data_IF_733049917505
#
_entry.id   IF_733049917505
#
_cell.length_a   1.000
_cell.length_b   1.000
_cell.length_c   1.000
_cell.angle_alpha   90.00
_cell.angle_beta   90.00
_cell.angle_gamma   90.00
#
_symmetry.space_group_name_H-M   'P 1'
#
loop_
_entity.id
_entity.type
_entity.pdbx_description
1 polymer ?
#
# COMPACT_ATOMS: atom_id res chain seq x y z
N UNK A 1 5.97 -3.80 -11.75
CA UNK A 1 4.27 -4.38 -11.23
C UNK A 1 3.60 -3.66 -11.87
N UNK A 2 2.67 -4.79 -12.61
CA UNK A 2 1.78 -4.93 -13.75
C UNK A 2 0.21 -5.07 -13.90
N UNK A 3 -0.66 -4.59 -14.20
CA UNK A 3 -1.83 -5.19 -13.93
C UNK A 3 -1.91 -6.15 -14.98
N UNK A 4 -2.01 -7.50 -15.05
CA UNK A 4 -2.66 -8.78 -16.11
C UNK A 4 -3.95 -8.33 -16.50
N UNK A 5 -3.99 -8.21 -17.79
CA UNK A 5 -5.93 -8.05 -18.45
C UNK A 5 -6.33 -9.64 -19.19
N UNK A 6 -5.18 -10.55 -19.43
CA UNK A 6 -5.61 -11.73 -20.12
C UNK A 6 -4.54 -12.43 -19.90
N UNK A 7 -4.68 -13.72 -20.06
CA UNK A 7 -3.90 -15.17 -19.24
C UNK A 7 -2.85 -14.73 -20.10
N UNK A 8 -2.42 -14.10 -21.25
CA UNK A 8 -1.32 -13.95 -21.83
C UNK A 8 -0.45 -12.84 -21.45
N UNK A 9 -1.02 -11.63 -20.84
CA UNK A 9 -0.61 -10.69 -20.06
C UNK A 9 0.15 -11.51 -19.07
N UNK A 10 -0.73 -12.44 -18.20
CA UNK A 10 -0.15 -13.28 -16.77
C UNK A 10 0.74 -14.14 -17.09
N UNK A 11 1.11 -15.20 -18.37
CA UNK A 11 2.12 -15.66 -18.54
C UNK A 11 3.49 -14.92 -19.12
N UNK A 12 3.29 -13.86 -19.60
CA UNK A 12 4.37 -12.87 -20.12
C UNK A 12 5.27 -12.12 -18.88
N UNK A 13 4.22 -11.60 -18.00
CA UNK A 13 4.86 -11.02 -16.77
C UNK A 13 5.49 -11.88 -15.57
N UNK A 14 4.52 -13.29 -15.24
CA UNK A 14 5.73 -13.86 -14.44
C UNK A 14 6.59 -14.80 -14.54
N UNK A 15 7.24 -14.54 -16.54
CA UNK A 15 8.51 -15.58 -17.04
C UNK A 15 9.35 -14.12 -16.66
N UNK A 16 9.03 -12.56 -17.05
CA UNK A 16 9.67 -11.73 -16.53
C UNK A 16 10.09 -11.80 -15.27
N UNK A 17 9.28 -11.89 -14.46
CA UNK A 17 9.37 -11.66 -13.00
C UNK A 17 10.13 -12.75 -12.51
N UNK A 18 10.24 -14.01 -13.02
CA UNK A 18 11.19 -15.06 -12.54
C UNK A 18 12.80 -15.01 -12.73
N UNK A 19 12.90 -13.73 -13.87
CA UNK A 19 14.14 -14.01 -14.47
C UNK A 19 14.80 -12.80 -13.34
N UNK A 20 13.88 -11.93 -12.77
CA UNK A 20 14.78 -11.09 -11.98
C UNK A 20 14.57 -11.11 -10.50
N UNK A 21 14.03 -12.19 -9.48
CA UNK A 21 13.92 -12.53 -8.87
C UNK A 21 13.85 -14.12 -8.30
N UNK A 22 14.91 -15.37 -8.70
CA UNK A 22 14.63 -16.48 -8.24
C UNK A 22 14.52 -16.68 -6.81
N UNK A 23 14.47 -16.33 -5.69
CA UNK A 23 14.45 -16.49 -4.22
C UNK A 23 13.50 -15.77 -4.07
N UNK A 24 12.79 -14.82 -4.94
CA UNK A 24 11.40 -14.71 -3.70
C UNK A 24 10.43 -14.83 -5.01
N UNK A 25 9.11 -15.34 -4.21
CA UNK A 25 7.69 -15.88 -4.74
C UNK A 25 7.49 -14.54 -5.35
N UNK A 26 6.78 -14.45 -7.15
CA UNK A 26 5.74 -13.43 -7.09
C UNK A 26 4.38 -13.63 -6.21
N UNK A 27 4.21 -12.35 -5.77
CA UNK A 27 2.51 -12.34 -5.14
C UNK A 27 1.57 -11.51 -6.51
N UNK A 28 0.57 -12.10 -6.86
CA UNK A 28 -0.58 -12.12 -7.53
C UNK A 28 -1.99 -11.63 -6.69
N UNK A 29 -2.74 -10.35 -6.98
CA UNK A 29 -3.71 -9.87 -6.11
C UNK A 29 -4.94 -9.53 -6.81
N UNK A 30 -6.03 -9.58 -6.54
CA UNK A 30 -7.17 -8.65 -7.47
C UNK A 30 -6.85 -7.77 -7.59
N UNK A 31 -6.75 -6.90 -8.70
CA UNK A 31 -7.29 -5.71 -8.99
C UNK A 31 -8.19 -5.07 -8.88
N UNK A 32 -8.59 -4.39 -8.11
CA UNK A 32 -9.60 -3.20 -7.22
C UNK A 32 -9.81 -1.94 -7.72
N UNK A 33 -10.81 -2.21 -9.38
CA UNK A 33 -11.06 -0.87 -9.88
C UNK A 33 -11.87 0.21 -8.92
N UNK A 34 -11.68 1.37 -9.13
CA UNK A 34 -12.35 2.47 -9.20
C UNK A 34 -12.44 3.03 -6.99
N UNK A 35 -10.92 1.91 -6.69
CA UNK A 35 -10.76 2.29 -5.48
C UNK A 35 -9.71 3.44 -5.34
N UNK A 36 -9.96 3.73 -3.94
CA UNK A 36 -9.07 5.29 -3.53
C UNK A 36 -7.93 4.28 -2.80
N UNK A 37 -6.43 4.62 -3.55
CA UNK A 37 -5.24 4.61 -2.68
C UNK A 37 -4.55 5.38 -2.06
N UNK A 38 -4.81 5.30 -0.35
CA UNK A 38 -4.44 5.95 0.82
C UNK A 38 -2.77 5.31 1.33
N UNK A 39 -1.67 6.39 1.19
CA UNK A 39 -0.25 5.70 1.72
C UNK A 39 -0.55 6.59 3.65
N UNK A 40 -0.03 6.25 4.11
CA UNK A 40 0.37 6.28 6.00
C UNK A 40 1.88 6.13 6.16
N UNK A 41 2.20 6.95 6.30
CA UNK A 41 3.81 7.02 7.02
C UNK A 41 3.67 7.48 8.29
N UNK A 42 4.16 6.23 9.41
CA UNK A 42 4.74 6.59 10.09
C UNK A 42 5.75 6.17 11.23
N UNK A 43 5.89 6.52 12.31
CA UNK A 43 7.48 6.11 12.88
C UNK A 43 6.79 5.56 14.29
N UNK A 44 7.18 4.55 14.58
CA UNK A 44 6.40 3.39 15.72
C UNK A 44 7.96 3.03 16.77
N UNK A 45 7.76 2.58 17.91
CA UNK A 45 8.26 2.19 18.89
C UNK A 45 8.28 1.16 19.53
N UNK A 46 8.88 0.13 19.46
CA UNK A 46 9.10 -1.07 19.99
C UNK A 46 6.91 -1.54 19.87
N UNK A 47 6.71 -1.62 18.37
CA UNK A 47 5.31 -1.60 18.07
C UNK A 47 4.31 -0.64 18.14
N UNK A 48 4.62 0.23 19.40
CA UNK A 48 3.88 1.55 19.35
C UNK A 48 3.83 2.86 18.74
N UNK A 49 2.77 3.26 17.69
CA UNK A 49 2.87 4.22 16.97
C UNK A 49 3.34 5.46 18.07
N UNK A 50 4.07 6.59 17.75
CA UNK A 50 4.15 7.78 17.85
C UNK A 50 4.02 8.60 17.02
N UNK A 51 4.17 8.94 15.69
CA UNK A 51 3.34 9.41 15.18
C UNK A 51 3.19 8.98 13.88
N UNK A 52 1.76 9.35 13.37
CA UNK A 52 1.42 9.26 11.85
C UNK A 52 0.88 10.38 10.91
N UNK A 53 1.17 10.45 9.50
CA UNK A 53 0.27 10.92 8.54
C UNK A 53 -0.41 10.45 7.85
N UNK A 54 -1.63 10.16 7.38
CA UNK A 54 -2.46 9.77 6.51
C UNK A 54 -2.30 10.58 5.42
N UNK A 55 -2.52 10.06 3.82
CA UNK A 55 -2.15 11.07 2.60
C UNK A 55 -3.23 10.27 2.05
N UNK A 56 -4.20 11.06 1.05
CA UNK A 56 -4.84 10.66 -0.46
C UNK A 56 -4.39 10.54 -1.25
N UNK A 57 -3.98 9.75 -2.30
CA UNK A 57 -4.20 9.66 -3.65
C UNK A 57 -5.19 10.46 -4.21
N UNK A 58 -5.13 10.92 -5.50
CA UNK A 58 -6.04 11.93 -6.37
C UNK A 58 -6.09 10.90 -7.06
N UNK A 59 -5.34 10.33 -8.09
CA UNK A 59 -5.55 9.34 -8.43
C UNK A 59 -6.26 7.87 -7.75
N UNK A 60 -6.51 6.85 -8.68
CA UNK A 60 -7.23 5.80 -8.00
C UNK A 60 -5.86 4.64 -8.02
N UNK A 61 -6.68 3.81 -7.42
CA UNK A 61 -5.57 2.78 -7.01
C UNK A 61 -5.26 2.19 -8.27
N UNK A 62 -3.95 2.00 -8.82
CA UNK A 62 -3.59 1.54 -9.98
C UNK A 62 -2.22 2.74 -10.60
N UNK A 63 -2.53 3.49 -10.17
CA UNK A 63 -1.11 4.46 -10.96
C UNK A 63 -0.49 4.18 -9.01
N UNK A 64 0.94 4.57 -9.96
CA UNK A 64 2.13 4.00 -9.16
C UNK A 64 2.38 5.06 -7.77
N UNK A 65 2.03 5.05 -6.45
CA UNK A 65 2.37 6.30 -5.13
C UNK A 65 3.33 7.11 -6.06
N UNK A 66 4.34 7.04 -6.56
CA UNK A 66 5.75 7.98 -6.69
C UNK A 66 5.36 8.32 -8.34
N UNK A 67 4.35 8.19 -8.65
CA UNK A 67 3.86 8.67 -9.94
C UNK A 67 2.43 9.69 -10.09
N UNK A 68 1.78 9.37 -8.48
CA UNK A 68 0.92 10.07 -8.25
C UNK A 68 0.51 11.14 -7.37
N UNK A 69 -0.12 12.17 -7.53
CA UNK A 69 -0.57 13.12 -6.92
C UNK A 69 -1.16 12.89 -5.06
N UNK A 70 -0.38 13.54 -4.33
CA UNK A 70 -1.00 13.33 -2.89
C UNK A 70 -1.25 14.20 -2.38
N UNK A 71 -2.13 14.17 -1.52
CA UNK A 71 -3.08 15.47 -0.29
C UNK A 71 -2.82 14.94 1.12
N UNK A 72 -2.18 15.78 1.81
CA UNK A 72 -2.33 15.40 3.31
C UNK A 72 -2.62 16.53 3.81
N UNK A 73 -3.91 16.67 4.91
CA UNK A 73 -4.51 15.22 5.40
C UNK A 73 -5.10 14.88 4.50
N UNK A 74 -5.74 13.76 4.25
CA UNK A 74 -6.57 13.40 3.25
C UNK A 74 -7.53 14.10 3.16
N UNK A 75 -8.69 14.42 2.02
CA UNK A 75 -9.69 15.38 1.73
C UNK A 75 -11.07 14.38 1.71
N UNK A 76 -11.04 13.66 1.26
CA UNK A 76 -12.44 12.49 0.91
C UNK A 76 -12.29 11.41 1.37
N UNK A 77 -11.72 11.55 2.74
CA UNK A 77 -12.22 10.11 3.50
C UNK A 77 -13.20 10.61 4.99
N UNK A 78 -14.19 9.76 4.76
CA UNK A 78 -14.97 9.77 6.22
C UNK A 78 -14.33 9.16 7.55
N UNK A 79 -14.83 9.80 8.65
CA UNK A 79 -14.05 9.67 10.24
C UNK A 79 -13.89 7.88 10.76
N UNK A 80 -15.00 7.51 10.03
CA UNK A 80 -15.16 6.27 10.35
C UNK A 80 -13.74 5.04 9.55
N UNK A 81 -13.76 5.58 8.53
CA UNK A 81 -12.29 5.21 7.51
C UNK A 81 -11.32 5.41 8.11
N UNK A 82 -11.00 6.99 8.69
CA UNK A 82 -10.21 7.13 9.13
C UNK A 82 -9.46 6.23 10.26
N UNK A 83 -10.48 6.13 11.12
CA UNK A 83 -10.32 5.29 12.51
C UNK A 83 -9.49 4.13 11.93
N UNK A 84 -10.43 3.55 10.90
CA UNK A 84 -9.91 2.01 10.83
C UNK A 84 -8.85 1.85 10.26
N UNK A 85 -8.13 2.90 9.47
CA UNK A 85 -6.85 3.00 8.71
C UNK A 85 -6.00 3.20 10.13
N UNK A 86 -5.85 4.13 11.08
CA UNK A 86 -5.32 4.37 12.23
C UNK A 86 -5.23 3.35 13.23
N UNK A 87 -6.24 1.91 13.09
CA UNK A 87 -6.32 0.77 13.60
C UNK A 87 -5.66 0.02 13.09
N UNK A 88 -5.61 -0.37 11.90
CA UNK A 88 -5.03 -1.10 11.18
C UNK A 88 -3.39 -0.70 10.96
N UNK A 89 -2.91 0.18 11.04
CA UNK A 89 -1.28 0.77 11.06
C UNK A 89 -0.99 0.36 12.43
N UNK A 90 -1.89 0.39 13.63
CA UNK A 90 -1.32 0.29 14.90
C UNK A 90 -0.96 -1.40 15.13
N UNK A 91 -2.16 -2.23 14.67
CA UNK A 91 -2.13 -3.62 14.74
C UNK A 91 -0.90 -4.27 14.18
N UNK A 92 -0.44 -3.84 12.81
CA UNK A 92 0.24 -4.04 12.22
C UNK A 92 1.76 -3.97 12.60
N UNK A 93 2.05 -2.30 13.17
CA UNK A 93 3.20 -1.80 13.74
C UNK A 93 3.77 -2.94 14.61
N UNK A 94 2.63 -3.40 15.93
CA UNK A 94 2.42 -4.16 16.90
C UNK A 94 2.83 -5.60 16.56
N UNK A 95 2.35 -6.20 15.51
CA UNK A 95 2.44 -7.33 15.04
C UNK A 95 4.00 -7.43 14.48
N UNK A 96 4.88 -6.97 13.82
CA UNK A 96 5.64 -6.59 13.27
C UNK A 96 6.73 -6.52 13.98
N UNK A 97 6.55 -5.68 15.39
CA UNK A 97 7.27 -4.84 16.51
C UNK A 97 8.61 -3.63 15.52
N UNK A 98 7.86 -3.07 15.09
CA UNK A 98 8.07 -2.05 14.57
C UNK A 98 8.46 -1.13 15.56
N UNK A 99 10.37 -0.99 15.21
CA UNK A 99 10.64 0.38 15.55
C UNK A 99 11.53 1.55 14.69
N UNK A 100 11.18 2.65 14.41
CA UNK A 100 11.64 3.31 13.32
C UNK A 100 10.59 4.00 12.29
N UNK A 101 10.35 4.74 11.41
CA UNK A 101 10.02 5.13 10.45
C UNK A 101 9.21 3.84 9.17
N UNK A 102 8.44 3.91 9.18
CA UNK A 102 7.76 2.93 8.14
C UNK A 102 6.68 3.49 7.39
N UNK A 103 6.23 2.66 6.01
CA UNK A 103 5.35 3.23 5.27
C UNK A 103 4.22 2.21 5.29
N UNK A 104 3.14 2.29 5.00
CA UNK A 104 1.73 1.46 4.90
C UNK A 104 0.76 1.43 3.50
#
# INVERSE_FOLDING_TARGET
MNVAHSDKDLEEYLNAASEVSKEHPVVISKFLTEAKEIDVDAVAADGDILCMAVSEHVENAGVHSGDATLVTPPQDLNAKTLEQIKEIVRRIASALCVSGPFNM
#
